data_IF_658179822069
#
_entry.id   IF_658179822069
#
_cell.length_a   1.000
_cell.length_b   1.000
_cell.length_c   1.000
_cell.angle_alpha   90.00
_cell.angle_beta   90.00
_cell.angle_gamma   90.00
#
_symmetry.space_group_name_H-M   'P 1'
#
loop_
_entity.id
_entity.type
_entity.pdbx_description
1 polymer ?
#
# COMPACT_ATOMS: atom_id res chain seq x y z
N UNK A 1 5.12 28.74 -12.47
CA UNK A 1 4.39 28.51 -13.29
C UNK A 1 4.00 27.25 -13.11
N UNK A 2 2.56 26.85 -13.61
CA UNK A 2 2.10 25.55 -12.93
C UNK A 2 1.84 24.93 -14.13
N UNK A 3 2.28 23.92 -14.77
CA UNK A 3 2.66 22.85 -15.40
C UNK A 3 1.85 22.34 -16.03
N UNK A 4 0.74 22.49 -16.95
CA UNK A 4 -0.05 21.65 -17.81
C UNK A 4 0.33 20.58 -18.41
N UNK A 5 1.30 20.11 -18.08
CA UNK A 5 2.03 18.81 -18.47
C UNK A 5 2.29 17.62 -17.81
N UNK A 6 1.86 17.77 -16.76
CA UNK A 6 1.81 17.10 -15.39
C UNK A 6 1.10 15.66 -14.99
N UNK A 7 -0.61 16.03 -15.63
CA UNK A 7 -1.35 15.11 -16.23
C UNK A 7 -1.12 13.89 -15.97
N UNK A 8 -0.73 13.37 -17.80
CA UNK A 8 -0.49 12.45 -17.59
C UNK A 8 0.74 11.34 -17.49
N UNK A 9 1.97 12.65 -16.87
CA UNK A 9 2.98 11.66 -15.97
C UNK A 9 2.34 11.03 -14.97
N UNK A 10 1.68 11.52 -14.13
CA UNK A 10 0.90 11.26 -12.73
C UNK A 10 -0.23 10.25 -12.84
N UNK A 11 -0.72 10.27 -14.09
CA UNK A 11 -2.05 9.36 -14.38
C UNK A 11 -1.23 7.96 -14.61
N UNK A 12 -0.07 8.24 -15.43
CA UNK A 12 0.82 6.78 -15.47
C UNK A 12 1.20 6.38 -14.59
N UNK A 13 2.17 6.57 -13.11
CA UNK A 13 2.68 6.93 -12.25
C UNK A 13 1.22 5.97 -11.66
N UNK A 14 0.11 6.93 -11.36
CA UNK A 14 -0.92 6.35 -10.76
C UNK A 14 -1.43 4.69 -10.96
N UNK A 15 -1.36 4.31 -11.98
CA UNK A 15 -1.24 3.23 -12.97
C UNK A 15 -0.74 2.13 -12.31
N UNK A 16 0.63 2.50 -12.36
CA UNK A 16 1.58 1.95 -12.10
C UNK A 16 1.52 1.28 -10.46
N UNK A 17 1.52 2.30 -9.91
CA UNK A 17 1.60 2.27 -8.55
C UNK A 17 0.13 1.23 -8.09
N UNK A 18 -1.14 1.49 -8.47
CA UNK A 18 -2.67 1.01 -8.43
C UNK A 18 -2.04 -0.76 -8.90
N UNK A 19 -1.18 -0.83 -10.00
CA UNK A 19 -1.21 -2.30 -10.60
C UNK A 19 -0.35 -3.28 -9.11
N UNK A 20 1.09 -2.25 -8.96
CA UNK A 20 1.37 -2.73 -8.19
C UNK A 20 0.87 -3.23 -6.57
N UNK A 21 -0.21 -2.21 -5.76
CA UNK A 21 -0.92 -2.35 -5.30
C UNK A 21 -1.81 -4.27 -5.12
N UNK A 22 -2.53 -4.07 -6.60
CA UNK A 22 -3.44 -5.39 -6.99
C UNK A 22 -2.66 -6.56 -6.99
N UNK A 23 -1.78 -6.26 -7.53
CA UNK A 23 -0.61 -7.27 -7.75
C UNK A 23 -0.19 -8.05 -5.98
N UNK A 24 -0.02 -6.98 -4.78
CA UNK A 24 0.38 -7.03 -3.33
C UNK A 24 -0.71 -7.75 -3.14
N UNK A 25 -2.00 -7.03 -2.91
CA UNK A 25 -3.33 -7.56 -2.57
C UNK A 25 -3.72 -9.14 -3.01
N UNK A 26 -3.16 -9.25 -4.07
CA UNK A 26 -3.69 -10.72 -5.10
C UNK A 26 -2.97 -11.53 -4.41
N UNK A 27 -1.65 -11.22 -3.63
CA UNK A 27 -0.37 -12.69 -3.76
C UNK A 27 -1.25 -13.26 -2.15
N UNK A 28 -1.94 -12.72 -1.51
CA UNK A 28 -2.20 -13.23 0.12
C UNK A 28 -3.82 -14.27 -0.68
N UNK A 29 -3.89 -14.22 -1.56
CA UNK A 29 -5.00 -15.44 -2.14
C UNK A 29 -4.63 -16.38 -3.41
N UNK A 30 -3.34 -16.07 -4.13
CA UNK A 30 -2.68 -16.98 -5.14
C UNK A 30 -2.11 -17.71 -3.95
N UNK A 31 -2.92 -19.06 -4.23
CA UNK A 31 -1.90 -20.08 -4.25
C UNK A 31 -0.80 -19.92 -2.80
N UNK A 32 -0.62 -19.90 -1.84
CA UNK A 32 0.56 -19.88 -0.99
C UNK A 32 -0.40 -20.41 0.69
N UNK A 33 -0.30 -22.16 0.25
CA UNK A 33 -0.46 -22.89 1.49
C UNK A 33 -0.13 -22.33 2.76
N UNK A 34 1.12 -21.35 3.11
CA UNK A 34 1.69 -20.41 4.00
C UNK A 34 0.19 -19.43 4.89
N UNK A 35 -0.37 -18.51 3.43
CA UNK A 35 -0.80 -17.38 3.74
C UNK A 35 -2.10 -18.16 3.78
N UNK A 36 -2.97 -19.01 3.39
CA UNK A 36 -4.00 -19.74 3.98
C UNK A 36 -4.16 -20.31 5.07
N UNK A 37 -3.36 -21.06 5.70
CA UNK A 37 -3.19 -21.22 7.19
C UNK A 37 -3.16 -20.38 8.03
N UNK A 38 -2.42 -19.00 7.67
CA UNK A 38 -2.31 -17.81 8.19
C UNK A 38 -3.05 -16.26 8.26
N UNK A 39 -4.57 -16.65 7.45
CA UNK A 39 -5.07 -15.60 6.57
C UNK A 39 -5.31 -14.75 7.70
N UNK A 40 -5.41 -14.58 8.83
CA UNK A 40 -6.19 -14.21 9.50
C UNK A 40 -4.98 -13.31 9.98
N UNK A 41 -3.54 -13.33 10.12
CA UNK A 41 -2.59 -12.96 11.05
C UNK A 41 -2.61 -11.62 9.94
N UNK A 42 -2.35 -12.19 8.20
CA UNK A 42 -2.61 -11.26 7.03
C UNK A 42 -3.41 -10.48 6.61
N UNK A 43 -4.76 -10.80 7.40
CA UNK A 43 -6.19 -9.73 6.71
C UNK A 43 -5.86 -8.31 7.54
N UNK A 44 -5.44 -7.72 8.21
CA UNK A 44 -5.44 -6.04 8.45
C UNK A 44 -4.39 -5.85 7.33
N UNK A 45 -3.38 -6.52 7.15
CA UNK A 45 -2.41 -6.07 6.04
C UNK A 45 -3.38 -6.23 4.42
N UNK A 46 -3.38 -7.01 4.48
CA UNK A 46 -4.37 -7.00 2.84
C UNK A 46 -5.30 -5.93 3.09
N UNK A 47 -6.44 -6.06 3.62
CA UNK A 47 -7.93 -5.13 3.80
C UNK A 47 -6.80 -3.67 3.47
N UNK A 48 -6.21 -3.42 4.44
CA UNK A 48 -5.47 -2.08 4.23
C UNK A 48 -4.81 -1.63 2.95
N UNK A 49 -4.50 -2.87 2.21
CA UNK A 49 -4.02 -2.37 0.89
C UNK A 49 -4.85 -2.38 0.02
N UNK A 50 -6.29 -3.36 0.32
CA UNK A 50 -7.94 -2.83 -0.27
C UNK A 50 -8.21 -1.89 -0.16
N UNK A 51 -8.29 -1.10 0.79
CA UNK A 51 -8.65 0.13 1.56
C UNK A 51 -7.61 1.30 0.68
N UNK A 52 -6.42 1.50 0.42
CA UNK A 52 -5.57 2.37 -0.33
C UNK A 52 -5.87 1.93 -1.75
N UNK A 53 -6.41 0.96 -2.35
CA UNK A 53 -6.49 0.93 -3.47
C UNK A 53 -8.13 1.54 -3.93
N UNK A 54 -9.06 1.48 -2.73
CA UNK A 54 -10.26 2.53 -3.19
C UNK A 54 -9.78 4.02 -2.94
N UNK A 55 -8.17 4.05 -2.34
CA UNK A 55 -8.27 5.92 -3.02
C UNK A 55 -7.89 6.49 -4.11
N UNK A 56 -7.49 5.60 -4.71
CA UNK A 56 -7.29 5.29 -6.48
C UNK A 56 -8.62 5.69 -6.75
N UNK A 57 -9.31 5.41 -6.63
CA UNK A 57 -10.89 5.07 -7.66
C UNK A 57 -11.87 6.48 -7.08
N UNK A 58 -11.02 7.15 -5.65
CA UNK A 58 -11.63 8.39 -5.41
C UNK A 58 -11.02 9.53 -5.50
N UNK A 59 -9.47 9.18 -6.52
CA UNK A 59 -8.85 10.52 -6.37
C UNK A 59 -8.35 10.77 -5.41
N UNK A 60 -7.88 10.58 -4.47
CA UNK A 60 -8.00 10.74 -2.67
C UNK A 60 -6.69 10.78 -2.44
N UNK A 61 -5.54 11.07 -2.60
CA UNK A 61 -3.85 11.40 -2.18
C UNK A 61 -3.53 10.16 -2.28
N UNK A 62 -3.56 9.43 -3.43
CA UNK A 62 -3.90 7.70 -3.65
C UNK A 62 -2.11 7.21 -3.40
N UNK A 63 -1.24 7.90 -3.73
CA UNK A 63 0.16 7.75 -3.83
C UNK A 63 0.76 8.07 -2.50
N UNK A 64 0.25 9.24 -1.52
CA UNK A 64 0.17 9.53 -0.02
C UNK A 64 -0.11 8.29 0.95
N UNK A 65 -1.27 7.52 0.41
CA UNK A 65 -2.00 6.74 1.36
C UNK A 65 -1.13 5.73 0.91
N UNK A 66 -0.26 5.15 -0.24
CA UNK A 66 0.61 4.24 -0.23
C UNK A 66 1.96 4.33 0.41
N UNK A 67 2.71 5.41 0.18
CA UNK A 67 3.76 5.68 1.60
C UNK A 67 3.25 5.27 2.95
N UNK A 68 2.10 5.75 2.98
CA UNK A 68 1.62 5.61 4.87
C UNK A 68 1.26 3.83 4.55
N UNK A 69 0.81 3.12 3.98
CA UNK A 69 0.78 1.80 3.47
C UNK A 69 1.77 0.96 3.61
N UNK A 70 2.90 1.44 3.00
CA UNK A 70 4.33 1.17 3.12
C UNK A 70 5.21 1.19 4.62
N UNK A 71 4.57 2.34 5.28
CA UNK A 71 5.11 2.54 6.42
C UNK A 71 4.63 1.60 7.23
N UNK A 72 3.24 1.10 7.53
CA UNK A 72 2.52 0.45 8.42
C UNK A 72 2.45 -0.68 7.67
N UNK A 73 2.94 -1.38 7.18
CA UNK A 73 2.82 -2.77 7.10
C UNK A 73 4.49 -3.26 7.73
N UNK A 74 5.52 -2.32 7.02
CA UNK A 74 6.82 -2.63 7.65
C UNK A 74 6.53 -2.68 9.52
N UNK A 75 5.92 -1.59 10.14
CA UNK A 75 5.26 -1.54 11.46
C UNK A 75 4.71 -2.77 11.92
N UNK A 76 4.16 -3.83 11.01
CA UNK A 76 3.12 -4.77 11.13
C UNK A 76 4.39 -6.24 10.74
N UNK A 77 5.22 -5.86 10.16
CA UNK A 77 6.32 -7.22 9.82
C UNK A 77 7.13 -7.11 11.34
N UNK A 78 7.88 -6.07 11.78
CA UNK A 78 8.00 -5.47 12.74
C UNK A 78 7.40 -6.07 14.17
N UNK A 79 6.36 -5.58 14.51
CA UNK A 79 6.03 -5.53 15.54
C UNK A 79 5.07 -7.03 15.86
N UNK A 80 4.60 -8.04 14.72
CA UNK A 80 3.72 -9.42 14.74
C UNK A 80 4.51 -10.27 14.33
N UNK A 81 5.99 -10.07 14.13
CA UNK A 81 6.99 -11.20 13.05
C UNK A 81 5.93 -11.66 11.76
N UNK A 82 5.43 -10.95 11.18
CA UNK A 82 4.57 -11.12 10.13
C UNK A 82 6.16 -11.20 8.66
N UNK A 83 5.82 -12.58 8.28
CA UNK A 83 7.08 -12.92 7.19
C UNK A 83 6.51 -12.44 5.97
N UNK A 84 6.80 -11.75 5.04
CA UNK A 84 6.51 -11.40 3.51
C UNK A 84 7.02 -12.43 2.65
N UNK A 85 6.57 -13.02 1.56
CA UNK A 85 7.04 -13.63 0.84
C UNK A 85 8.11 -12.59 -0.17
N UNK A 86 9.19 -13.55 -0.79
CA UNK A 86 10.12 -12.80 -1.13
C UNK A 86 9.41 -12.00 -2.68
N UNK A 87 8.18 -12.77 -3.50
CA UNK A 87 7.54 -11.45 -4.19
C UNK A 87 6.81 -10.78 -3.55
N UNK A 88 6.21 -10.43 -2.34
CA UNK A 88 5.74 -9.70 -1.50
C UNK A 88 6.81 -8.62 -1.13
N UNK A 89 7.96 -8.89 -0.68
CA UNK A 89 8.69 -8.25 -0.68
C UNK A 89 8.99 -7.15 -1.24
N UNK A 90 9.26 -7.92 -2.66
CA UNK A 90 9.90 -7.15 -4.12
C UNK A 90 8.97 -6.05 -4.24
N UNK A 91 7.53 -6.68 -4.52
CA UNK A 91 6.41 -5.09 -4.46
C UNK A 91 6.50 -3.84 -3.52
N UNK A 92 6.37 -4.21 -2.64
CA UNK A 92 6.95 -3.15 -1.04
C UNK A 92 8.29 -2.47 -1.36
N UNK A 93 9.32 -3.21 -2.20
CA UNK A 93 10.35 -1.99 -1.78
C UNK A 93 10.01 -1.43 -3.27
N UNK A 94 9.23 -1.63 -4.43
CA UNK A 94 8.76 -0.87 -5.55
C UNK A 94 7.93 0.46 -5.19
N UNK A 95 7.08 0.07 -4.14
CA UNK A 95 6.48 0.46 -3.25
C UNK A 95 6.76 1.73 -2.77
N UNK A 96 8.05 1.39 -1.94
CA UNK A 96 8.61 2.40 -1.04
C UNK A 96 9.40 3.10 -1.75
N UNK A 97 10.25 3.22 -3.30
CA UNK A 97 11.09 3.45 -3.51
C UNK A 97 9.91 4.99 -4.62
N UNK A 98 8.79 4.10 -5.04
CA UNK A 98 7.81 5.02 -5.83
C UNK A 98 7.30 6.04 -4.97
N UNK A 99 7.23 6.29 -4.04
CA UNK A 99 6.23 6.76 -2.98
C UNK A 99 7.00 7.02 -2.13
N UNK A 100 8.26 7.07 -1.96
CA UNK A 100 9.03 7.82 -0.81
C UNK A 100 9.06 9.51 -0.17
N UNK A 101 9.35 10.59 -1.64
CA UNK A 101 8.93 11.38 -1.41
C UNK A 101 7.31 12.19 -1.45
N UNK A 102 6.58 11.60 -1.17
CA UNK A 102 4.86 11.99 -0.66
C UNK A 102 5.09 12.43 0.65
N UNK A 103 4.61 13.85 0.32
CA UNK A 103 3.71 14.67 1.65
C UNK A 103 2.84 14.19 2.46
N UNK A 104 3.36 13.42 3.65
CA UNK A 104 2.62 12.40 4.55
C UNK A 104 1.37 13.19 5.22
N UNK A 105 1.69 14.81 5.54
CA UNK A 105 0.96 15.93 6.22
C UNK A 105 -0.88 15.49 6.36
N UNK A 106 -1.01 15.27 5.48
CA UNK A 106 -2.24 15.11 4.74
C UNK A 106 -3.10 13.91 5.32
N UNK A 107 -2.29 13.36 5.74
CA UNK A 107 -3.08 11.46 5.87
C UNK A 107 -3.01 11.35 6.43
N UNK A 108 -1.60 11.56 7.82
CA UNK A 108 -1.36 11.48 9.19
C UNK A 108 -2.35 11.07 9.89
N UNK A 109 -3.78 10.43 10.35
CA UNK A 109 -4.90 10.94 10.90
C UNK A 109 -4.36 9.62 12.51
N UNK A 110 -3.88 8.72 12.29
CA UNK A 110 -3.63 7.91 13.52
C UNK A 110 -2.65 7.33 13.62
N UNK A 111 -2.47 6.68 14.85
CA UNK A 111 -0.99 5.75 14.87
C UNK A 111 -0.47 4.36 13.45
N UNK A 112 1.02 4.80 13.49
CA UNK A 112 1.60 3.90 12.02
C UNK A 112 1.02 2.24 11.70
N UNK A 113 0.22 2.26 13.19
CA UNK A 113 0.27 0.53 12.93
C UNK A 113 -1.22 -0.08 13.75
N UNK A 114 -2.09 1.40 12.93
CA UNK A 114 -3.60 1.12 13.41
C UNK A 114 -4.02 1.36 11.92
N UNK A 115 -4.95 0.06 11.51
CA UNK A 115 -5.53 -0.08 10.00
C UNK A 115 -6.40 1.36 9.58
N UNK A 116 -7.06 1.75 10.78
CA UNK A 116 -8.33 3.22 10.94
C UNK A 116 -7.66 3.85 10.18
N UNK A 117 -6.73 3.78 10.00
CA UNK A 117 -6.01 5.01 9.24
C UNK A 117 -6.21 5.46 7.87
N UNK A 118 -6.97 4.34 7.24
CA UNK A 118 -7.30 4.07 5.99
C UNK A 118 -8.37 4.10 5.38
N UNK A 119 -9.78 3.89 6.49
CA UNK A 119 -10.81 3.86 6.43
C UNK A 119 -11.71 5.27 6.22
N UNK A 120 -11.05 6.52 6.25
CA UNK A 120 -11.67 7.74 6.21
C UNK A 120 -11.31 8.47 4.70
#
# INVERSE_FOLDING_TARGET
>A
MISLFSRPQQKQEDNKIYTLLNEFYNSFSKNNTFNEMNIEKYRNVRDAAGLVMRKFEKHDHPLAYTNKLVMYIDAQVALKNLHLTHEQRKIMQVLREDTKYTNLCYVYTSPINNSDQFEV
#
